data_IF_134371780138
#
_entry.id   IF_134371780138
#
_cell.length_a   1.000
_cell.length_b   1.000
_cell.length_c   1.000
_cell.angle_alpha   90.00
_cell.angle_beta   90.00
_cell.angle_gamma   90.00
#
_symmetry.space_group_name_H-M   'P 1'
#
loop_
_entity.id
_entity.type
_entity.pdbx_description
1 polymer ?
#
# COMPACT_ATOMS: atom_id res chain seq x y z
N UNK A 1 -15.43 29.46 15.05
CA UNK A 1 -14.05 28.19 15.19
C UNK A 1 -14.41 26.60 16.01
N UNK A 2 -14.97 26.01 15.76
CA UNK A 2 -15.66 24.46 16.21
C UNK A 2 -14.08 23.45 15.85
N UNK A 3 -13.31 23.60 16.78
CA UNK A 3 -11.92 22.61 16.69
C UNK A 3 -12.78 21.30 17.53
N UNK A 4 -13.36 20.54 16.63
CA UNK A 4 -13.45 19.17 17.41
C UNK A 4 -12.43 18.13 17.18
N UNK A 5 -11.30 18.44 17.99
CA UNK A 5 -10.30 17.26 18.67
C UNK A 5 -11.37 15.98 19.10
N UNK A 6 -11.52 14.89 18.24
CA UNK A 6 -11.75 13.72 18.40
C UNK A 6 -10.53 13.01 18.52
N UNK A 7 -10.01 12.81 19.42
CA UNK A 7 -8.98 11.92 19.24
C UNK A 7 -9.61 10.55 20.10
N UNK A 8 -9.59 9.63 19.47
CA UNK A 8 -9.81 7.97 19.77
C UNK A 8 -8.56 7.17 18.80
N UNK A 9 -7.91 6.65 19.83
CA UNK A 9 -7.38 4.99 19.59
C UNK A 9 -7.28 4.40 18.44
N UNK A 10 -5.97 5.00 17.54
CA UNK A 10 -5.17 4.32 17.47
C UNK A 10 -5.28 2.92 16.23
N UNK A 11 -6.26 2.88 15.96
CA UNK A 11 -6.17 1.97 14.29
C UNK A 11 -6.55 3.32 12.84
N UNK A 12 -5.47 2.98 12.27
CA UNK A 12 -5.70 3.61 10.99
C UNK A 12 -7.51 3.62 10.65
N UNK A 13 -8.05 4.86 10.85
CA UNK A 13 -9.04 4.86 9.72
C UNK A 13 -9.12 4.13 8.40
N UNK A 14 -10.46 3.49 8.00
CA UNK A 14 -10.65 2.99 6.67
C UNK A 14 -9.80 3.62 5.72
N UNK A 15 -10.22 4.60 5.21
CA UNK A 15 -10.07 5.50 4.90
C UNK A 15 -8.53 6.12 4.58
N UNK A 16 -7.64 6.29 5.66
CA UNK A 16 -6.50 6.29 6.12
C UNK A 16 -5.58 5.16 5.15
N UNK A 17 -5.92 3.80 5.76
CA UNK A 17 -5.32 2.64 5.18
C UNK A 17 -5.47 2.66 3.93
N UNK A 18 -6.87 2.72 2.95
CA UNK A 18 -6.93 2.95 1.75
C UNK A 18 -5.77 3.70 0.90
N UNK A 19 -5.96 5.01 1.59
CA UNK A 19 -4.59 5.69 1.15
C UNK A 19 -3.62 5.35 1.25
N UNK A 20 -3.21 5.18 2.04
CA UNK A 20 -1.89 4.11 2.59
C UNK A 20 -1.27 3.22 1.54
N UNK A 21 -2.72 2.32 1.23
CA UNK A 21 -2.53 1.08 0.53
C UNK A 21 -2.03 1.89 -0.90
N UNK A 22 -3.38 2.90 -1.53
CA UNK A 22 -2.94 3.73 -3.05
C UNK A 22 -1.56 4.22 -2.77
N UNK A 23 -1.04 4.92 -2.44
CA UNK A 23 0.02 4.47 -2.17
C UNK A 23 0.86 4.27 -3.05
N UNK A 24 1.05 3.31 -1.90
CA UNK A 24 2.50 2.17 -1.73
C UNK A 24 2.20 1.90 -3.08
N UNK A 25 0.94 1.26 -3.89
CA UNK A 25 0.59 0.63 -4.87
C UNK A 25 1.32 1.64 -6.08
N UNK A 26 0.98 3.00 -6.21
CA UNK A 26 1.17 3.75 -7.86
C UNK A 26 2.82 4.21 -7.03
N UNK A 27 3.40 4.07 -5.90
CA UNK A 27 4.89 4.23 -6.09
C UNK A 27 5.38 2.88 -6.96
N UNK A 28 5.28 1.79 -6.29
CA UNK A 28 5.26 0.05 -6.91
C UNK A 28 5.04 0.02 -8.96
N UNK A 29 4.23 0.68 -8.88
CA UNK A 29 3.76 0.81 -10.42
C UNK A 29 4.71 1.87 -11.09
N UNK A 30 5.42 2.53 -10.71
CA UNK A 30 6.51 3.92 -10.92
C UNK A 30 7.69 2.69 -10.83
N UNK A 31 8.11 2.38 -9.78
CA UNK A 31 9.19 1.48 -9.90
C UNK A 31 9.18 0.23 -10.90
N UNK A 32 8.34 -0.35 -10.99
CA UNK A 32 7.75 -0.90 -12.44
C UNK A 32 7.58 -0.21 -14.04
N UNK A 33 7.20 0.58 -13.95
CA UNK A 33 7.64 1.67 -15.38
C UNK A 33 8.88 2.23 -15.65
N UNK A 34 9.48 2.19 -14.38
CA UNK A 34 10.73 2.71 -14.38
C UNK A 34 12.22 1.31 -14.58
N UNK A 35 11.79 0.13 -14.83
CA UNK A 35 12.41 -1.06 -14.88
C UNK A 35 13.39 -0.95 -13.27
N UNK A 36 12.88 -0.89 -12.53
CA UNK A 36 13.33 -0.84 -10.96
C UNK A 36 13.06 -2.14 -10.23
N UNK A 37 12.50 -3.05 -10.98
CA UNK A 37 11.92 -4.78 -10.30
C UNK A 37 12.86 -4.93 -9.48
N UNK A 38 12.57 -5.45 -8.52
CA UNK A 38 13.38 -6.02 -7.15
C UNK A 38 12.23 -7.44 -7.29
N UNK A 39 13.39 -8.49 -7.73
CA UNK A 39 13.18 -9.99 -7.51
C UNK A 39 11.72 -10.53 -6.29
N UNK A 40 11.36 -10.03 -5.11
CA UNK A 40 10.37 -10.36 -4.29
C UNK A 40 9.14 -8.63 -4.23
N UNK A 41 8.25 -8.44 -5.58
CA UNK A 41 7.37 -7.52 -5.24
C UNK A 41 6.57 -7.56 -4.05
N UNK A 42 6.02 -8.70 -3.77
CA UNK A 42 4.72 -9.15 -2.82
C UNK A 42 5.54 -9.03 -1.29
N UNK A 43 6.69 -9.66 -1.12
CA UNK A 43 7.97 -8.91 0.45
C UNK A 43 7.77 -7.72 0.40
N UNK A 44 7.95 -6.55 -0.55
CA UNK A 44 8.30 -5.24 -0.64
C UNK A 44 6.75 -4.49 -0.50
N UNK A 45 6.04 -4.84 -1.42
CA UNK A 45 4.52 -4.47 -0.97
C UNK A 45 4.32 -4.72 0.32
N UNK A 46 4.51 -5.65 1.10
CA UNK A 46 3.76 -6.03 2.71
C UNK A 46 4.85 -5.19 3.38
N UNK A 47 6.06 -5.21 3.35
CA UNK A 47 6.69 -4.25 4.47
C UNK A 47 6.33 -3.01 4.04
N UNK A 48 6.54 -2.60 3.10
CA UNK A 48 5.54 -0.98 2.94
C UNK A 48 4.11 -0.38 3.30
N UNK A 49 3.37 -1.56 3.26
CA UNK A 49 2.42 -1.62 3.45
C UNK A 49 2.21 -1.08 5.60
N UNK A 50 2.98 -2.61 6.06
CA UNK A 50 3.13 -2.83 7.22
C UNK A 50 3.91 -1.25 7.98
N UNK A 51 5.12 -1.23 7.25
CA UNK A 51 5.72 0.26 7.31
C UNK A 51 4.67 1.78 7.17
N UNK A 52 3.45 1.54 6.48
CA UNK A 52 2.67 2.64 6.75
C UNK A 52 1.71 2.33 7.55
N UNK A 53 1.50 1.11 8.38
CA UNK A 53 0.73 0.84 9.82
C UNK A 53 -0.21 0.23 8.99
N UNK A 54 -0.70 -0.77 7.66
CA UNK A 54 -1.08 -1.13 7.09
C UNK A 54 -0.96 -2.72 7.22
N UNK A 55 -1.93 -3.62 7.86
CA UNK A 55 -1.38 -4.95 7.94
C UNK A 55 -2.63 -5.79 6.67
N UNK A 56 -1.82 -6.30 5.89
CA UNK A 56 -2.64 -6.88 4.76
C UNK A 56 -2.54 -8.71 4.95
N UNK A 57 -3.42 -9.45 4.90
CA UNK A 57 -3.19 -11.05 4.99
C UNK A 57 -1.76 -11.10 3.84
N UNK A 58 -0.88 -12.16 3.85
CA UNK A 58 -0.15 -12.69 2.33
C UNK A 58 -0.96 -12.56 1.21
N UNK A 59 -2.04 -13.37 1.11
CA UNK A 59 -2.87 -13.84 -0.53
C UNK A 59 -3.50 -12.10 -0.78
N UNK A 60 -3.63 -11.39 0.20
CA UNK A 60 -3.95 -10.04 -0.43
C UNK A 60 -3.27 -9.39 -1.11
N UNK A 61 -1.77 -9.39 -0.28
CA UNK A 61 -0.68 -9.17 -0.62
C UNK A 61 -0.29 -9.15 -2.19
N UNK A 62 -0.25 -10.33 -2.53
CA UNK A 62 -0.19 -11.57 -3.50
C UNK A 62 -0.70 -10.90 -4.51
N UNK A 63 -1.87 -10.83 -4.38
CA UNK A 63 -3.13 -10.05 -4.96
C UNK A 63 -3.01 -9.38 -5.28
N UNK A 64 -2.64 -8.28 -4.50
CA UNK A 64 -1.99 -6.84 -5.15
C UNK A 64 -0.93 -6.36 -5.96
N UNK A 65 0.09 -7.44 -5.50
CA UNK A 65 0.87 -7.33 -6.50
C UNK A 65 1.13 -7.90 -8.11
N UNK A 66 0.01 -8.93 -8.15
CA UNK A 66 -0.31 -9.03 -9.57
C UNK A 66 -0.80 -7.75 -10.07
N UNK A 67 -2.02 -7.67 -9.25
CA UNK A 67 -2.52 -6.40 -10.06
C UNK A 67 -1.64 -5.54 -10.26
N UNK A 68 -0.86 -5.02 -9.54
CA UNK A 68 0.19 -3.75 -10.05
C UNK A 68 1.26 -4.49 -11.38
N UNK A 69 1.47 -5.50 -11.09
CA UNK A 69 2.03 -5.79 -12.50
C UNK A 69 1.53 -5.84 -13.59
N UNK A 70 0.43 -6.38 -13.84
CA UNK A 70 -0.42 -5.90 -14.92
C UNK A 70 -0.70 -4.73 -15.29
N UNK A 71 -0.99 -3.53 -14.20
CA UNK A 71 -1.53 -2.38 -14.45
C UNK A 71 -0.05 -1.96 -15.19
N UNK A 72 1.20 -2.28 -14.46
CA UNK A 72 2.09 -1.43 -14.83
C UNK A 72 3.01 -1.94 -16.35
N UNK A 73 2.45 -3.05 -16.70
CA UNK A 73 2.77 -3.92 -17.78
C UNK A 73 2.14 -3.44 -19.40
N UNK A 74 0.92 -2.36 -18.78
CA UNK A 74 -0.11 -1.84 -19.61
C UNK A 74 0.25 -0.95 -20.97
#
# INVERSE_FOLDING_TARGET
>A
MSIHNAHLEGGLDDDDRTAAIERVVAELEDDIRHGRVMDDMSRLLGERLEAAGVSLAPAAIDELADAIETDASL
#
